data_IF_171380141567
#
_entry.id   IF_171380141567
#
_cell.length_a   1.000
_cell.length_b   1.000
_cell.length_c   1.000
_cell.angle_alpha   90.00
_cell.angle_beta   90.00
_cell.angle_gamma   90.00
#
_symmetry.space_group_name_H-M   'P 1'
#
loop_
_entity.id
_entity.type
_entity.pdbx_description
1 polymer ?
#
# COMPACT_ATOMS: atom_id res chain seq x y z
N UNK A 1 15.62 -8.39 13.41
CA UNK A 1 15.30 -6.53 13.68
C UNK A 1 13.87 -6.21 12.80
N UNK A 2 14.09 -6.86 11.87
CA UNK A 2 12.98 -6.96 10.67
C UNK A 2 11.19 -6.59 10.60
N UNK A 3 11.20 -8.14 11.30
CA UNK A 3 9.50 -8.54 11.77
C UNK A 3 9.62 -7.47 12.64
N UNK A 4 9.79 -6.78 14.03
CA UNK A 4 9.71 -5.82 14.85
C UNK A 4 8.90 -4.36 14.41
N UNK A 5 9.44 -4.25 12.89
CA UNK A 5 8.98 -3.16 12.37
C UNK A 5 7.72 -3.07 11.96
N UNK A 6 7.71 -4.08 11.16
CA UNK A 6 6.42 -4.09 10.19
C UNK A 6 5.33 -4.79 11.67
N UNK A 7 5.35 -5.57 12.40
CA UNK A 7 4.66 -6.03 13.59
C UNK A 7 4.08 -4.75 14.60
N UNK A 8 4.87 -3.45 14.74
CA UNK A 8 4.48 -2.46 15.13
C UNK A 8 4.01 -1.33 14.92
N UNK A 9 4.31 -1.37 13.31
CA UNK A 9 3.56 -0.43 12.33
C UNK A 9 2.15 -1.17 11.76
N UNK A 10 1.81 -1.99 11.70
CA UNK A 10 0.66 -2.72 11.26
C UNK A 10 -0.55 -2.81 13.08
N UNK A 11 0.32 -2.29 13.90
CA UNK A 11 -0.37 -2.29 15.29
C UNK A 11 -0.58 -1.07 15.36
N UNK A 12 -0.07 0.21 15.22
CA UNK A 12 -0.10 1.40 14.83
C UNK A 12 -1.36 1.48 13.60
N UNK A 13 -0.84 1.17 13.05
CA UNK A 13 -2.32 1.83 11.76
C UNK A 13 -3.28 0.76 12.34
N UNK A 14 -3.52 -0.01 12.72
CA UNK A 14 -5.10 -0.61 12.98
C UNK A 14 -5.37 0.05 14.34
N UNK A 15 -4.54 0.28 15.10
CA UNK A 15 -5.16 0.79 16.46
C UNK A 15 -5.35 2.19 16.30
N UNK A 16 -4.37 3.24 15.93
CA UNK A 16 -4.69 4.72 15.44
C UNK A 16 -5.31 5.27 14.44
N UNK A 17 -5.34 4.41 13.60
CA UNK A 17 -6.32 4.83 12.41
C UNK A 17 -6.67 3.55 11.27
N UNK A 18 -8.19 3.20 12.19
CA UNK A 18 -8.49 1.71 11.73
C UNK A 18 -9.38 2.05 10.60
N UNK A 19 -9.55 3.12 10.27
CA UNK A 19 -10.71 3.59 8.91
C UNK A 19 -9.32 4.22 7.79
N UNK A 20 -8.23 3.61 8.06
CA UNK A 20 -7.11 4.31 6.70
C UNK A 20 -7.56 3.49 5.44
N UNK A 21 -7.70 2.86 5.53
CA UNK A 21 -7.86 1.44 4.47
C UNK A 21 -9.06 1.78 3.57
N UNK A 22 -10.22 2.63 4.33
CA UNK A 22 -11.67 2.80 3.43
C UNK A 22 -11.54 4.04 2.89
N UNK A 23 -10.67 4.68 4.13
CA UNK A 23 -10.30 6.69 3.56
C UNK A 23 -9.33 6.14 2.07
N UNK A 24 -8.52 5.23 2.17
CA UNK A 24 -7.52 4.86 0.56
C UNK A 24 -8.47 5.06 -0.38
N UNK A 25 -10.08 4.30 0.20
CA UNK A 25 -11.02 4.08 -0.69
C UNK A 25 -11.75 4.78 -1.74
N UNK A 26 -11.64 5.91 -0.95
CA UNK A 26 -12.53 6.79 -1.23
C UNK A 26 -11.71 7.93 -2.21
N UNK A 27 -10.33 8.17 -2.34
CA UNK A 27 -9.49 8.59 -3.31
C UNK A 27 -10.30 8.50 -4.67
N UNK A 28 -10.56 9.48 -5.68
CA UNK A 28 -10.91 9.45 -7.19
C UNK A 28 -9.81 8.53 -7.77
N UNK A 29 -10.50 7.72 -8.30
CA UNK A 29 -9.66 6.49 -9.57
C UNK A 29 -9.50 7.41 -10.49
N UNK A 30 -8.60 7.47 -10.71
CA UNK A 30 -8.18 8.21 -12.52
C UNK A 30 -8.04 6.91 -13.81
N UNK A 31 -8.24 5.47 -13.25
CA UNK A 31 -7.75 4.35 -13.74
C UNK A 31 -9.59 4.08 -14.68
N UNK A 32 -9.21 3.63 -15.70
CA UNK A 32 -10.67 3.05 -16.76
C UNK A 32 -10.42 1.70 -16.40
N UNK A 33 -9.68 0.98 -16.24
CA UNK A 33 -9.92 -0.84 -15.86
C UNK A 33 -9.09 -0.79 -14.77
N UNK A 34 -9.55 -1.75 -13.80
CA UNK A 34 -9.29 -1.76 -12.04
C UNK A 34 -9.41 -3.67 -11.99
N UNK A 35 -7.87 -3.38 -12.13
CA UNK A 35 -7.82 -5.25 -11.55
C UNK A 35 -6.75 -5.75 -10.14
N UNK A 36 -6.65 -3.99 -9.56
CA UNK A 36 -6.42 -3.78 -8.26
C UNK A 36 -7.42 -2.67 -7.78
N UNK A 37 -7.77 -2.72 -6.29
CA UNK A 37 -8.11 -1.81 -5.32
C UNK A 37 -6.79 -0.37 -5.49
N UNK A 38 -7.59 0.60 -5.19
CA UNK A 38 -6.58 1.81 -4.62
C UNK A 38 -5.95 1.49 -3.35
N UNK A 39 -6.70 1.15 -2.21
CA UNK A 39 -6.30 0.21 -1.33
C UNK A 39 -4.84 -0.22 -1.56
N UNK A 40 -5.32 -1.72 -2.51
CA UNK A 40 -4.20 -2.11 -2.39
C UNK A 40 -2.38 -1.90 -3.13
N UNK A 41 -2.90 -0.91 -4.08
CA UNK A 41 -1.74 0.06 -4.43
C UNK A 41 -1.13 0.67 -3.83
N UNK A 42 -1.82 1.67 -2.87
CA UNK A 42 -1.38 2.41 -2.02
C UNK A 42 -0.49 1.62 -0.60
N UNK A 43 -1.26 0.90 -0.44
CA UNK A 43 -0.82 -0.07 0.70
C UNK A 43 0.73 -0.45 0.39
N UNK A 44 0.74 -1.04 -1.21
CA UNK A 44 2.32 -1.98 -1.96
C UNK A 44 3.18 -0.71 -1.77
N UNK A 45 2.66 0.61 -1.85
CA UNK A 45 3.49 1.61 -2.75
C UNK A 45 4.12 1.74 -1.15
N UNK A 46 3.27 2.07 0.25
CA UNK A 46 3.75 2.10 1.20
C UNK A 46 4.83 1.14 2.21
N UNK A 47 4.35 -0.33 1.64
CA UNK A 47 5.40 -0.96 2.29
C UNK A 47 6.80 -1.16 1.17
N UNK A 48 6.67 -0.93 -0.21
CA UNK A 48 7.71 -0.69 -1.10
C UNK A 48 8.67 0.47 -0.06
N UNK A 49 8.35 1.53 0.27
CA UNK A 49 9.43 2.49 0.96
C UNK A 49 9.73 2.40 2.08
N UNK A 50 8.42 1.40 3.20
CA UNK A 50 8.87 0.98 4.37
C UNK A 50 10.17 -0.20 4.20
N UNK A 51 10.29 -1.22 3.52
CA UNK A 51 10.58 -2.07 2.93
C UNK A 51 11.89 -1.40 2.64
N UNK A 52 12.42 -0.61 2.46
CA UNK A 52 13.77 0.48 1.11
C UNK A 52 13.91 -0.47 0.49
N UNK A 53 12.60 -0.93 -0.05
CA UNK A 53 13.30 -1.68 -1.64
C UNK A 53 13.42 -0.67 -2.59
N UNK A 54 14.72 -0.44 -2.89
CA UNK A 54 15.52 0.28 -3.75
C UNK A 54 14.88 0.10 -5.61
N UNK A 55 14.43 -0.60 -5.97
CA UNK A 55 14.04 -0.80 -7.08
C UNK A 55 12.26 -1.61 -7.57
N UNK A 56 11.83 -1.93 -8.31
CA UNK A 56 10.36 -2.26 -8.64
C UNK A 56 10.71 -3.81 -8.63
N UNK A 57 11.68 -4.48 -9.41
CA UNK A 57 12.19 -5.45 -9.75
C UNK A 57 12.47 -5.94 -8.72
N UNK A 58 13.38 -5.64 -7.95
CA UNK A 58 13.34 -6.45 -6.47
C UNK A 58 12.38 -6.02 -5.65
N UNK A 59 11.09 -5.36 -5.49
CA UNK A 59 9.73 -5.97 -5.39
C UNK A 59 8.69 -6.89 -5.79
N UNK A 60 9.22 -7.22 -7.99
CA UNK A 60 8.72 -8.01 -7.84
C UNK A 60 9.02 -9.47 -7.68
N UNK A 61 10.11 -9.31 -7.07
CA UNK A 61 10.94 -10.64 -7.30
C UNK A 61 10.42 -11.42 -5.73
N UNK A 62 10.08 -10.23 -5.04
CA UNK A 62 9.53 -11.07 -3.71
C UNK A 62 8.15 -11.47 -3.98
N UNK A 63 6.94 -11.06 -4.77
CA UNK A 63 5.82 -11.71 -5.48
C UNK A 63 5.97 -13.18 -5.71
N UNK A 64 7.42 -13.27 -6.36
CA UNK A 64 7.69 -14.97 -6.27
C UNK A 64 7.33 -15.62 -5.46
N UNK A 65 7.52 -15.11 -4.17
CA UNK A 65 7.49 -15.87 -2.85
C UNK A 65 5.93 -16.00 -2.28
N UNK A 66 5.32 -17.03 -2.21
CA UNK A 66 3.99 -17.25 -1.96
C UNK A 66 4.47 -17.01 -0.08
N UNK A 67 5.17 -17.28 0.43
CA UNK A 67 5.14 -16.87 2.18
C UNK A 67 5.32 -15.22 2.25
N UNK A 68 6.03 -14.50 1.44
CA UNK A 68 5.47 -13.36 1.14
C UNK A 68 4.22 -12.45 0.94
N UNK A 69 3.31 -12.73 -0.04
CA UNK A 69 2.17 -12.60 -0.38
C UNK A 69 1.42 -13.28 0.52
N UNK A 70 1.70 -14.49 1.33
CA UNK A 70 0.74 -14.95 2.18
C UNK A 70 0.49 -13.56 3.60
N UNK A 71 2.01 -13.44 3.51
CA UNK A 71 2.14 -12.62 5.05
C UNK A 71 1.40 -11.12 5.10
N UNK A 72 1.82 -10.68 3.47
CA UNK A 72 1.10 -9.10 3.22
C UNK A 72 -0.28 -9.45 3.10
N UNK A 73 -1.11 -10.62 2.85
CA UNK A 73 -2.46 -10.58 2.90
C UNK A 73 -3.05 -10.89 4.48
N UNK A 74 -2.32 -11.63 5.46
CA UNK A 74 -2.29 -12.12 7.05
C UNK A 74 -1.89 -10.43 7.46
N UNK A 75 -1.62 -10.32 6.95
CA UNK A 75 -1.28 -8.01 7.90
C UNK A 75 -2.03 -7.03 7.74
N UNK A 76 -2.29 -7.21 6.44
CA UNK A 76 -3.13 -5.66 5.39
C UNK A 76 -4.56 -5.97 5.06
N UNK A 77 -4.86 -7.60 4.46
CA UNK A 77 -6.17 -8.01 4.37
C UNK A 77 -6.50 -7.46 3.31
N UNK A 78 -5.04 -7.31 2.62
CA UNK A 78 -4.92 -6.79 0.64
C UNK A 78 -4.40 -7.47 0.22
N UNK A 79 -4.90 -7.81 -1.19
CA UNK A 79 -3.76 -8.72 -2.37
C UNK A 79 -2.32 -7.62 -2.98
N UNK A 80 -1.51 -8.51 -3.12
CA UNK A 80 -0.29 -7.77 -3.54
C UNK A 80 -0.25 -7.54 -4.94
N UNK A 81 -0.35 -6.42 -5.37
CA UNK A 81 -0.21 -5.89 -6.98
C UNK A 81 1.23 -6.07 -7.10
N UNK A 82 1.41 -5.72 -8.71
CA UNK A 82 2.99 -5.63 -9.39
C UNK A 82 3.19 -4.24 -8.83
N UNK A 83 4.90 -4.06 -9.09
CA UNK A 83 5.05 -3.06 -8.51
C UNK A 83 4.73 -1.87 -9.71
N UNK A 84 4.78 -2.68 -11.26
CA UNK A 84 4.57 -2.18 -12.25
C UNK A 84 3.50 -0.68 -11.98
N UNK A 85 2.24 -1.87 -11.84
CA UNK A 85 0.61 -1.17 -11.76
C UNK A 85 1.15 0.10 -10.57
N UNK A 86 1.39 -0.34 -9.38
CA UNK A 86 2.04 0.68 -8.25
C UNK A 86 2.40 2.04 -8.77
N UNK A 87 3.68 1.99 -9.91
CA UNK A 87 4.27 3.23 -10.05
C UNK A 87 3.57 4.28 -11.25
N UNK A 88 2.76 3.26 -12.08
CA UNK A 88 1.59 3.91 -13.12
C UNK A 88 1.02 4.24 -12.56
N UNK A 89 0.27 4.09 -11.49
CA UNK A 89 -0.86 5.13 -10.71
C UNK A 89 -0.25 6.08 -9.49
N UNK A 90 1.15 5.98 -8.75
CA UNK A 90 1.72 6.41 -8.15
C UNK A 90 1.94 7.99 -8.71
N UNK A 91 2.19 7.36 -10.10
CA UNK A 91 2.79 8.94 -11.02
C UNK A 91 1.70 9.40 -11.44
N UNK A 92 0.60 9.11 -12.09
CA UNK A 92 -0.63 9.76 -12.54
C UNK A 92 -2.11 10.34 -11.65
N UNK A 93 -1.59 9.83 -10.19
CA UNK A 93 -2.60 10.04 -9.19
C UNK A 93 -2.07 11.80 -8.88
N UNK A 94 -2.73 12.42 -8.82
CA UNK A 94 -2.41 14.18 -8.08
C UNK A 94 -2.26 14.12 -7.16
N UNK A 95 -1.05 15.02 -6.48
CA UNK A 95 -0.89 14.93 -5.57
C UNK A 95 -2.28 15.36 -4.49
N UNK A 96 -2.76 16.70 -5.03
CA UNK A 96 -4.42 17.00 -3.95
C UNK A 96 -4.94 15.63 -3.52
N UNK A 97 -4.81 14.63 -3.91
CA UNK A 97 -5.70 13.34 -3.36
C UNK A 97 -5.31 12.46 -2.23
N UNK A 98 -3.62 12.63 -2.30
CA UNK A 98 -2.75 12.21 -0.74
C UNK A 98 -2.62 13.41 0.14
N UNK A 99 -2.52 14.53 -0.14
CA UNK A 99 -2.98 15.21 1.00
C UNK A 99 -4.07 15.48 1.34
N UNK A 100 -5.27 15.43 0.61
CA UNK A 100 -6.75 15.18 1.17
C UNK A 100 -7.29 13.85 2.10
N UNK A 101 -6.19 12.64 1.62
CA UNK A 101 -6.37 11.77 2.56
C UNK A 101 -5.12 12.20 3.99
N UNK A 102 -4.21 12.70 3.61
CA UNK A 102 -3.38 12.91 4.99
C UNK A 102 -3.88 14.22 6.11
N UNK A 103 -4.39 14.44 5.49
CA UNK A 103 -6.20 15.54 6.26
C UNK A 103 -6.94 15.01 6.96
N UNK A 104 -7.27 13.53 6.05
CA UNK A 104 -8.90 13.30 6.59
C UNK A 104 -7.95 12.31 7.60
N UNK A 105 -6.48 11.71 7.76
CA UNK A 105 -6.21 11.11 8.69
C UNK A 105 -5.86 11.70 9.80
N UNK A 106 -5.64 12.58 10.25
CA UNK A 106 -5.42 13.75 11.49
C UNK A 106 -6.17 14.25 11.35
N UNK A 107 -7.68 14.11 11.31
CA UNK A 107 -9.15 14.75 11.46
C UNK A 107 -9.17 14.58 12.17
#
# INVERSE_FOLDING_TARGET
>A
MRKNLIFRLCKTIFHYFPDLYDKIGEIEDCRKKKVYELTELITAAIMMFILKKGSRNAFNNERESEEFIRNHGVIFGVRFPSADTVDEIMRRTDEKYFEKLKNSIFS
#
